data_IF_208019252227
#
_entry.id   IF_208019252227
#
_cell.length_a   1.000
_cell.length_b   1.000
_cell.length_c   1.000
_cell.angle_alpha   90.00
_cell.angle_beta   90.00
_cell.angle_gamma   90.00
#
_symmetry.space_group_name_H-M   'P 1'
#
loop_
_entity.id
_entity.type
_entity.pdbx_description
1 polymer ?
#
# COMPACT_ATOMS: atom_id res chain seq x y z
N UNK A 1 4.19 -10.43 30.48
CA UNK A 1 4.14 -9.27 29.84
C UNK A 1 4.65 -9.36 28.40
N UNK A 2 3.32 -8.75 27.50
CA UNK A 2 3.15 -8.84 25.84
C UNK A 2 4.75 -8.97 25.30
N UNK A 3 5.18 -9.33 24.45
CA UNK A 3 6.04 -8.88 23.75
C UNK A 3 6.13 -7.99 22.66
N UNK A 4 4.87 -7.53 21.91
CA UNK A 4 4.64 -6.67 20.91
C UNK A 4 4.89 -5.54 21.89
N UNK A 5 4.53 -5.71 23.33
CA UNK A 5 4.98 -4.22 23.76
C UNK A 5 5.86 -3.39 24.11
N UNK A 6 7.12 -3.93 23.26
CA UNK A 6 8.66 -3.46 23.30
C UNK A 6 8.44 -2.69 22.04
N UNK A 7 7.23 -2.78 21.08
CA UNK A 7 7.65 -2.12 19.86
C UNK A 7 6.63 -1.19 19.42
N UNK A 8 5.76 -0.30 20.87
CA UNK A 8 4.69 0.47 20.06
C UNK A 8 5.43 1.62 20.21
N UNK A 9 6.61 1.35 19.46
CA UNK A 9 7.23 3.13 19.68
C UNK A 9 6.34 4.10 18.38
N UNK A 10 5.84 4.96 19.39
CA UNK A 10 4.65 5.35 18.56
C UNK A 10 3.86 4.78 16.99
N UNK A 11 3.66 3.39 16.93
CA UNK A 11 3.06 2.82 15.96
C UNK A 11 1.79 2.72 16.41
N UNK A 12 0.87 2.14 15.45
CA UNK A 12 -0.37 1.72 15.95
C UNK A 12 -0.45 0.31 16.79
N UNK A 13 -1.13 0.14 18.01
CA UNK A 13 -1.21 -1.42 18.77
C UNK A 13 -1.47 -2.17 17.74
N UNK A 14 -2.04 -2.39 16.61
CA UNK A 14 -2.06 -3.35 15.83
C UNK A 14 -1.17 -3.81 14.88
N UNK A 15 -0.20 -2.98 14.42
CA UNK A 15 1.04 -3.13 13.99
C UNK A 15 1.68 -3.88 14.98
N UNK A 16 2.40 -3.19 15.87
CA UNK A 16 3.08 -3.63 17.32
C UNK A 16 2.42 -4.91 17.41
N UNK A 17 1.04 -5.79 17.81
CA UNK A 17 0.56 -6.77 18.17
C UNK A 17 0.30 -8.01 17.28
N UNK A 18 0.28 -8.09 15.98
CA UNK A 18 0.21 -8.82 14.67
C UNK A 18 1.32 -8.80 13.55
N UNK A 19 1.90 -7.74 13.48
CA UNK A 19 2.74 -7.20 12.86
C UNK A 19 4.55 -7.47 13.02
N UNK A 20 5.07 -6.79 14.41
CA UNK A 20 5.80 -7.02 14.97
C UNK A 20 6.97 -7.40 14.60
N UNK A 21 6.75 -8.99 14.56
CA UNK A 21 7.94 -9.85 13.71
C UNK A 21 8.07 -9.59 12.55
N UNK A 22 7.21 -9.19 11.06
CA UNK A 22 7.69 -8.59 9.84
C UNK A 22 8.23 -7.27 9.68
N UNK A 23 7.82 -6.33 10.55
CA UNK A 23 8.02 -5.14 9.91
C UNK A 23 8.95 -3.63 11.53
N UNK A 24 8.69 -4.63 12.40
CA UNK A 24 9.60 -3.99 13.69
C UNK A 24 10.29 -4.57 13.78
N UNK A 25 10.67 -5.97 13.59
CA UNK A 25 12.51 -6.46 14.50
C UNK A 25 12.56 -6.71 13.22
N UNK A 26 14.09 -6.16 13.70
CA UNK A 26 15.35 -6.10 12.29
C UNK A 26 15.43 -7.46 11.75
N UNK A 27 15.75 -8.91 12.83
CA UNK A 27 15.73 -9.92 11.83
C UNK A 27 15.12 -10.39 10.65
N UNK A 28 13.10 -10.09 11.12
CA UNK A 28 12.25 -9.87 10.50
C UNK A 28 12.51 -9.05 9.05
N UNK A 29 12.38 -7.95 9.12
CA UNK A 29 12.81 -6.90 8.04
C UNK A 29 13.86 -7.30 7.24
N UNK A 30 15.21 -8.12 7.80
CA UNK A 30 16.37 -8.47 6.88
C UNK A 30 15.48 -9.51 6.30
N UNK A 31 14.66 -10.68 6.61
CA UNK A 31 14.03 -11.64 6.17
C UNK A 31 13.59 -11.74 5.01
N UNK A 32 12.30 -10.86 5.38
CA UNK A 32 11.53 -10.45 4.21
C UNK A 32 11.77 -9.95 3.20
N UNK A 33 13.04 -9.05 3.21
CA UNK A 33 13.53 -8.12 2.64
C UNK A 33 14.04 -9.04 1.33
N UNK A 34 14.73 -10.23 1.21
CA UNK A 34 14.80 -10.98 0.32
C UNK A 34 13.90 -11.56 -0.97
N UNK A 35 13.97 -11.28 -2.23
CA UNK A 35 13.67 -11.39 -2.73
C UNK A 35 12.95 -12.67 -3.16
N UNK A 36 13.75 -13.90 -2.71
CA UNK A 36 12.99 -15.17 -3.06
C UNK A 36 11.90 -14.96 -1.86
N UNK A 37 12.14 -14.54 -0.85
CA UNK A 37 10.84 -15.18 -0.21
C UNK A 37 9.68 -13.99 -0.19
N UNK A 38 9.90 -12.96 -0.86
CA UNK A 38 9.00 -11.59 -1.59
C UNK A 38 8.11 -12.59 -2.44
N UNK A 39 9.01 -13.25 -3.20
CA UNK A 39 7.96 -14.00 -4.24
C UNK A 39 7.35 -15.04 -4.14
N UNK A 40 7.81 -15.94 -3.07
CA UNK A 40 7.15 -16.49 -2.03
C UNK A 40 5.91 -16.74 -1.76
N UNK A 41 5.50 -15.38 -0.81
CA UNK A 41 5.04 -14.77 -0.22
C UNK A 41 3.65 -14.90 -1.45
N UNK A 42 3.95 -13.96 -2.49
CA UNK A 42 3.15 -13.52 -3.65
C UNK A 42 3.08 -14.82 -4.77
N UNK A 43 3.64 -15.87 -3.91
CA UNK A 43 2.84 -17.11 -5.06
C UNK A 43 4.12 -16.68 -6.60
N UNK A 44 5.22 -16.15 -6.82
CA UNK A 44 5.83 -15.83 -7.98
C UNK A 44 5.42 -14.78 -8.83
N UNK A 45 4.39 -13.92 -7.78
CA UNK A 45 3.66 -13.24 -8.89
C UNK A 45 4.29 -11.70 -8.53
N UNK A 46 4.94 -11.14 -7.66
CA UNK A 46 5.75 -10.57 -7.10
C UNK A 46 6.24 -9.75 -8.62
N UNK A 47 7.08 -9.76 -9.20
CA UNK A 47 7.88 -8.96 -10.17
C UNK A 47 6.57 -9.05 -11.66
N UNK A 48 5.33 -9.56 -11.88
CA UNK A 48 4.33 -9.61 -12.74
C UNK A 48 3.66 -8.38 -12.19
N UNK A 49 3.07 -7.84 -10.66
CA UNK A 49 2.29 -7.20 -10.01
C UNK A 49 3.15 -5.79 -9.85
N UNK A 50 4.42 -5.96 -9.89
CA UNK A 50 4.82 -4.55 -10.17
C UNK A 50 5.10 -4.04 -11.70
N UNK A 51 5.77 -5.04 -12.60
CA UNK A 51 5.26 -4.65 -13.38
C UNK A 51 4.48 -4.06 -13.96
N UNK A 52 3.08 -4.36 -14.02
CA UNK A 52 1.71 -4.01 -14.10
C UNK A 52 1.38 -2.91 -13.29
N UNK A 53 1.78 -2.31 -12.14
CA UNK A 53 1.60 -1.36 -11.16
C UNK A 53 2.35 -0.25 -12.15
N UNK A 54 3.64 -0.32 -12.07
CA UNK A 54 5.25 0.45 -12.96
C UNK A 54 4.15 0.88 -14.33
N UNK A 55 3.32 0.31 -15.16
CA UNK A 55 3.30 0.62 -16.59
C UNK A 55 2.19 1.79 -16.13
N UNK A 56 1.42 2.00 -15.10
CA UNK A 56 0.42 3.22 -14.91
C UNK A 56 0.63 4.16 -13.90
N UNK A 57 2.10 4.27 -13.52
CA UNK A 57 2.21 5.47 -12.66
C UNK A 57 2.77 6.10 -13.11
N UNK A 58 2.28 7.64 -12.63
CA UNK A 58 2.32 9.11 -13.71
C UNK A 58 3.94 9.19 -13.81
N UNK A 59 4.37 9.57 -14.88
CA UNK A 59 5.34 9.61 -15.74
C UNK A 59 5.73 11.34 -16.02
N UNK A 60 4.96 11.90 -15.90
CA UNK A 60 4.83 13.73 -16.07
C UNK A 60 5.72 14.05 -15.22
N UNK A 61 7.03 14.92 -15.87
CA UNK A 61 7.76 15.65 -15.49
C UNK A 61 7.36 16.35 -14.28
N UNK A 62 8.30 16.64 -13.26
CA UNK A 62 7.40 17.65 -12.22
C UNK A 62 6.49 16.77 -11.48
N UNK A 63 5.90 15.41 -11.93
CA UNK A 63 4.52 14.84 -11.01
C UNK A 63 5.16 14.61 -9.44
N UNK A 64 4.52 14.91 -8.45
CA UNK A 64 4.34 14.52 -6.74
C UNK A 64 4.21 13.21 -6.87
N UNK A 65 4.96 12.24 -6.49
CA UNK A 65 4.20 10.90 -6.08
C UNK A 65 4.43 10.84 -4.45
N UNK A 66 3.31 9.66 -4.02
CA UNK A 66 3.51 9.43 -2.46
C UNK A 66 3.09 7.89 -2.71
N UNK A 67 4.41 7.69 -2.29
CA UNK A 67 4.30 5.96 -2.12
C UNK A 67 4.13 5.75 -0.22
N UNK A 68 2.64 4.94 -0.30
CA UNK A 68 2.01 5.52 1.38
C UNK A 68 2.09 3.68 1.66
N UNK A 69 3.43 4.20 2.99
CA UNK A 69 4.14 2.60 3.34
C UNK A 69 5.36 2.16 2.25
N UNK A 70 6.09 1.83 3.23
CA UNK A 70 7.35 0.66 2.76
C UNK A 70 6.81 -0.33 2.50
N UNK A 71 7.40 -0.91 1.34
CA UNK A 71 7.19 -2.46 1.01
C UNK A 71 8.71 -2.78 0.85
N UNK A 72 8.39 -4.39 0.97
CA UNK A 72 10.08 -5.49 0.89
C UNK A 72 10.07 -5.12 -0.99
N UNK A 73 11.61 -5.79 -0.95
CA UNK A 73 11.80 -5.61 -2.60
C UNK A 73 12.32 -4.68 -3.43
N UNK A 74 11.39 -4.42 -4.47
CA UNK A 74 12.36 -3.58 -5.62
C UNK A 74 11.34 -2.14 -5.44
N UNK A 75 9.89 -2.46 -5.01
CA UNK A 75 9.02 -1.05 -5.87
C UNK A 75 9.85 0.72 -5.73
N UNK A 76 10.09 0.92 -4.56
CA UNK A 76 10.62 2.35 -4.21
C UNK A 76 11.73 2.30 -5.44
N UNK A 77 12.91 2.05 -5.58
CA UNK A 77 14.29 1.55 -6.56
C UNK A 77 13.72 2.05 -7.81
N UNK A 78 12.58 0.94 -8.27
CA UNK A 78 11.67 0.91 -9.25
C UNK A 78 10.75 2.30 -9.92
N UNK A 79 10.59 2.48 -8.91
CA UNK A 79 9.93 4.07 -8.49
C UNK A 79 10.38 4.99 -9.22
N UNK A 80 11.62 5.38 -8.56
CA UNK A 80 12.86 5.87 -8.83
C UNK A 80 13.49 6.23 -10.22
N UNK A 81 13.62 4.86 -10.32
CA UNK A 81 14.50 4.61 -11.91
C UNK A 81 13.80 4.84 -12.66
N UNK A 82 12.18 4.39 -12.59
CA UNK A 82 11.26 4.35 -13.90
C UNK A 82 10.52 5.82 -13.88
N UNK A 83 10.74 6.76 -13.64
CA UNK A 83 9.57 8.01 -13.62
C UNK A 83 10.35 9.17 -13.49
N UNK A 84 11.39 9.19 -13.24
CA UNK A 84 12.65 10.47 -13.00
C UNK A 84 12.04 11.06 -12.09
N UNK A 85 10.94 11.51 -11.52
CA UNK A 85 9.83 11.79 -10.73
C UNK A 85 10.61 12.39 -9.40
N UNK A 86 9.96 13.03 -8.09
CA UNK A 86 10.37 13.10 -6.85
C UNK A 86 9.19 12.05 -6.29
N UNK A 87 9.63 11.16 -5.12
CA UNK A 87 8.95 10.46 -4.89
C UNK A 87 9.23 10.85 -3.46
N UNK A 88 7.72 10.70 -2.08
CA UNK A 88 7.64 10.85 -1.03
C UNK A 88 7.01 9.42 -0.57
N UNK A 89 8.35 8.93 -0.10
CA UNK A 89 7.69 8.07 0.82
C UNK A 89 7.72 7.93 2.51
N UNK A 90 5.94 7.57 2.95
CA UNK A 90 6.24 7.45 4.57
C UNK A 90 5.97 6.03 5.40
N UNK A 91 6.39 5.75 6.07
CA UNK A 91 5.57 4.87 6.82
C UNK A 91 5.99 4.91 8.25
N UNK A 92 5.40 4.62 9.10
CA UNK A 92 5.01 4.47 10.66
C UNK A 92 6.24 3.97 11.22
N UNK A 93 7.26 2.84 10.53
CA UNK A 93 8.19 1.73 10.81
C UNK A 93 9.29 2.07 10.60
N UNK A 94 10.16 3.16 11.44
CA UNK A 94 11.62 3.26 11.84
C UNK A 94 11.97 2.28 10.70
N UNK A 95 12.61 1.04 11.31
CA UNK A 95 13.12 0.15 11.07
C UNK A 95 13.38 -0.30 9.43
N UNK A 96 11.75 0.14 8.53
CA UNK A 96 11.45 0.14 7.04
C UNK A 96 11.73 1.12 6.00
N UNK A 97 11.73 2.51 6.83
CA UNK A 97 12.53 3.91 6.47
C UNK A 97 13.95 3.68 6.16
N UNK A 98 14.38 2.94 7.13
CA UNK A 98 16.06 3.34 7.10
C UNK A 98 16.67 1.50 6.45
N UNK A 99 15.10 0.39 5.88
CA UNK A 99 16.11 0.21 5.20
C UNK A 99 15.87 0.54 3.20
N UNK A 100 14.63 1.60 3.12
CA UNK A 100 14.26 2.22 1.96
C UNK A 100 15.61 3.43 1.97
N UNK A 101 15.71 4.02 2.98
CA UNK A 101 16.79 4.51 2.85
C UNK A 101 17.82 3.87 2.31
N UNK A 102 18.55 3.02 2.16
CA UNK A 102 19.40 2.15 1.68
C UNK A 102 19.84 1.77 0.83
N UNK A 103 18.33 1.83 0.01
CA UNK A 103 17.83 1.27 -1.25
C UNK A 103 18.25 2.48 -2.21
N UNK A 104 17.67 3.58 -1.72
CA UNK A 104 17.54 4.28 -2.18
C UNK A 104 18.91 5.57 -2.27
N UNK A 105 19.81 5.29 -1.68
CA UNK A 105 21.17 5.89 -1.37
C UNK A 105 22.01 6.79 -2.40
N UNK A 106 21.57 6.20 -3.80
CA UNK A 106 22.12 6.75 -5.13
C UNK A 106 21.71 7.58 -5.85
N UNK A 107 20.02 8.05 -5.62
CA UNK A 107 19.15 8.61 -5.85
C UNK A 107 18.80 9.43 -4.78
N UNK A 108 18.80 9.72 -4.16
CA UNK A 108 18.41 10.17 -2.68
C UNK A 108 18.14 11.94 -2.75
N UNK A 109 18.16 12.24 -3.17
CA UNK A 109 17.51 14.43 -4.03
C UNK A 109 16.53 13.68 -4.56
N UNK A 110 16.02 12.24 -5.22
CA UNK A 110 14.77 12.24 -5.19
C UNK A 110 13.72 11.50 -4.55
N UNK A 111 13.97 10.96 -3.61
CA UNK A 111 13.61 10.29 -2.63
C UNK A 111 13.50 10.99 -0.87
N UNK A 112 12.17 11.60 -0.77
CA UNK A 112 11.87 12.07 0.68
C UNK A 112 11.24 10.83 1.71
N UNK A 113 11.58 10.71 2.57
CA UNK A 113 11.70 9.97 3.32
C UNK A 113 10.66 10.45 4.79
N UNK A 114 9.72 10.30 5.09
CA UNK A 114 9.16 10.70 6.41
C UNK A 114 8.42 9.88 7.21
N UNK A 115 8.61 9.79 8.53
CA UNK A 115 7.76 9.14 9.29
C UNK A 115 6.51 9.11 9.93
N UNK A 116 5.50 9.23 9.21
CA UNK A 116 3.95 8.86 8.99
C UNK A 116 3.35 7.71 9.40
N UNK A 117 2.10 8.25 10.28
CA UNK A 117 0.92 7.05 10.35
C UNK A 117 -0.25 7.62 8.84
N UNK A 118 -0.16 6.29 8.09
CA UNK A 118 -1.32 5.99 6.89
C UNK A 118 -2.52 7.03 7.23
N UNK A 119 -2.67 6.58 8.69
CA UNK A 119 -4.30 7.41 9.09
C UNK A 119 -3.93 8.48 9.68
N UNK A 120 -3.16 8.78 9.45
CA UNK A 120 -2.99 10.78 9.79
C UNK A 120 -1.74 11.03 8.88
N UNK A 121 -1.82 11.97 8.15
CA UNK A 121 -0.25 11.75 7.09
C UNK A 121 -0.21 13.66 7.73
N UNK A 122 1.09 13.79 7.70
CA UNK A 122 1.69 15.40 7.81
C UNK A 122 1.16 16.48 6.52
N UNK A 123 0.91 15.55 5.38
CA UNK A 123 0.93 16.57 4.40
C UNK A 123 -0.50 17.27 4.20
N UNK A 124 -0.01 18.07 3.72
CA UNK A 124 -1.42 18.93 3.01
C UNK A 124 -2.64 18.57 2.47
N UNK A 125 -3.69 19.11 1.60
CA UNK A 125 -4.35 18.56 1.37
C UNK A 125 -3.76 18.88 -0.34
N UNK A 126 -3.94 18.34 -1.40
CA UNK A 126 -4.28 18.43 -2.91
C UNK A 126 -2.32 18.13 -2.40
N UNK A 127 -1.67 17.57 -2.09
CA UNK A 127 -0.27 17.87 -2.29
C UNK A 127 0.14 17.00 -3.35
N UNK A 128 -0.01 15.70 -4.01
CA UNK A 128 0.05 14.87 -4.33
C UNK A 128 -0.27 14.46 -5.80
N UNK A 129 0.50 14.35 -6.94
CA UNK A 129 -0.78 14.10 -8.22
C UNK A 129 -0.97 12.26 -8.38
N UNK A 130 -0.14 11.49 -7.83
CA UNK A 130 -0.49 10.46 -7.27
C UNK A 130 -0.28 9.82 -6.32
N UNK A 131 -1.07 8.99 -5.43
CA UNK A 131 -0.74 8.08 -4.56
C UNK A 131 -0.90 6.57 -4.59
N UNK A 132 0.65 5.60 -4.87
CA UNK A 132 0.30 4.35 -4.80
C UNK A 132 0.62 3.95 -3.08
N UNK A 133 -0.49 2.58 -3.41
CA UNK A 133 -0.63 1.63 -2.57
C UNK A 133 -0.07 0.19 -2.56
N UNK A 134 0.61 -0.57 -2.45
CA UNK A 134 1.10 -1.53 -2.57
C UNK A 134 1.10 -2.84 -0.97
N UNK A 135 0.44 -3.32 -1.06
CA UNK A 135 -0.44 -4.10 -0.12
C UNK A 135 -0.17 -3.69 1.11
N UNK A 136 -1.31 -2.58 1.73
CA UNK A 136 -1.55 -2.14 2.88
C UNK A 136 -2.54 -2.38 3.27
N UNK A 137 -3.90 -2.35 3.02
CA UNK A 137 -4.84 -2.60 3.66
C UNK A 137 -5.63 -4.02 4.41
N UNK A 138 -5.13 -4.98 3.20
CA UNK A 138 -5.07 -6.23 4.47
C UNK A 138 -4.94 -6.63 5.65
N UNK A 139 -3.38 -5.87 5.89
CA UNK A 139 -2.94 -5.60 7.49
C UNK A 139 -3.78 -4.63 8.38
N UNK A 140 -4.99 -4.03 7.66
CA UNK A 140 -5.06 -2.67 8.71
C UNK A 140 -6.94 -3.22 9.31
N UNK A 141 -7.20 -2.71 10.35
CA UNK A 141 -8.56 -3.10 11.16
C UNK A 141 -9.76 -2.34 10.30
N UNK A 142 -10.94 -2.65 10.06
CA UNK A 142 -11.89 -1.46 9.33
C UNK A 142 -11.69 0.16 9.51
N UNK A 143 -11.71 0.28 10.89
CA UNK A 143 -11.77 1.83 11.44
C UNK A 143 -9.87 2.56 10.84
N UNK A 144 -8.86 1.92 10.89
CA UNK A 144 -8.10 2.25 10.33
C UNK A 144 -7.68 2.10 8.99
N UNK A 145 -8.02 1.27 7.95
CA UNK A 145 -8.77 1.58 6.55
C UNK A 145 -9.16 2.57 6.76
N UNK A 146 -10.53 2.60 7.02
CA UNK A 146 -11.20 4.03 7.12
C UNK A 146 -10.36 5.06 6.89
N UNK A 147 -10.23 5.48 7.93
CA UNK A 147 -8.83 6.60 8.02
C UNK A 147 -7.66 7.14 7.15
N UNK A 148 -7.16 5.84 6.74
CA UNK A 148 -6.26 5.83 5.66
C UNK A 148 -7.27 6.50 3.90
N UNK A 149 -8.36 5.86 3.75
CA UNK A 149 -8.62 6.12 2.25
C UNK A 149 -9.17 7.94 2.32
N UNK A 150 -9.85 7.94 3.74
CA UNK A 150 -9.95 9.88 3.73
C UNK A 150 -8.55 10.83 3.82
N UNK A 151 -7.54 9.75 4.61
CA UNK A 151 -6.12 10.63 4.35
C UNK A 151 -5.76 10.82 2.61
N UNK A 152 -5.82 9.54 1.68
CA UNK A 152 -5.21 9.06 0.80
C UNK A 152 -6.33 9.76 -0.03
N UNK A 153 -7.92 10.32 -0.22
CA UNK A 153 -8.56 10.91 -0.62
C UNK A 153 -8.34 12.68 -0.54
N UNK A 154 -7.79 12.94 0.68
CA UNK A 154 -7.43 14.41 1.05
C UNK A 154 -6.47 14.97 0.26
N UNK A 155 -5.06 13.95 0.09
CA UNK A 155 -3.85 14.42 -0.14
C UNK A 155 -3.93 14.44 -1.51
N UNK A 156 -4.14 13.44 -2.27
CA UNK A 156 -4.15 13.30 -4.00
C UNK A 156 -5.55 14.89 -4.76
N UNK A 157 -4.85 15.75 -5.37
CA UNK A 157 -5.43 16.78 -5.99
C UNK A 157 -6.25 16.15 -7.08
N UNK A 158 -6.77 17.24 -7.34
CA UNK A 158 -8.06 16.84 -8.46
C UNK A 158 -7.14 17.13 -9.81
N UNK A 159 -7.51 16.36 -10.81
CA UNK A 159 -6.45 15.58 -11.85
C UNK A 159 -5.38 14.87 -11.55
N UNK A 160 -5.17 14.53 -10.52
CA UNK A 160 -4.54 13.74 -10.03
C UNK A 160 -4.98 11.91 -9.68
N UNK A 161 -4.29 10.58 -9.58
CA UNK A 161 -4.78 9.23 -9.37
C UNK A 161 -4.60 8.91 -7.93
N UNK A 162 -5.14 7.73 -7.52
CA UNK A 162 -4.99 6.87 -6.89
C UNK A 162 -4.71 5.28 -7.31
N UNK A 163 -3.86 4.41 -7.21
CA UNK A 163 -2.76 3.67 -7.68
C UNK A 163 -3.14 2.57 -6.62
N UNK A 164 -3.52 1.11 -6.66
CA UNK A 164 -3.99 0.03 -5.30
C UNK A 164 -3.25 -1.19 -5.87
N UNK A 165 -1.98 -1.48 -5.36
CA UNK A 165 -2.18 -3.20 -5.65
C UNK A 165 -2.76 -4.04 -4.29
N UNK A 166 -3.12 -4.61 -4.40
CA UNK A 166 -3.90 -5.31 -3.05
C UNK A 166 -4.25 -6.84 -3.53
N UNK A 167 -4.82 -7.86 -2.76
CA UNK A 167 -5.79 -8.60 -2.79
C UNK A 167 -6.84 -8.35 -3.24
N UNK A 168 -7.67 -9.28 -3.72
CA UNK A 168 -9.29 -9.06 -4.42
C UNK A 168 -10.01 -9.39 -3.71
N UNK A 169 -11.28 -8.98 -4.11
CA UNK A 169 -12.56 -9.91 -2.73
C UNK A 169 -12.31 -11.25 -2.91
N UNK A 170 -13.01 -12.28 -1.97
CA UNK A 170 -13.09 -13.03 -1.64
C UNK A 170 -12.72 -14.19 -3.19
N UNK A 171 -11.62 -14.76 -2.81
CA UNK A 171 -11.32 -15.56 -4.31
C UNK A 171 -11.67 -16.97 -3.89
N UNK A 172 -12.87 -17.26 -3.87
CA UNK A 172 -13.30 -18.34 -4.19
C UNK A 172 -13.37 -19.62 -4.67
N UNK A 173 -13.04 -18.87 -5.99
CA UNK A 173 -12.79 -19.77 -7.33
C UNK A 173 -10.93 -20.03 -7.73
N UNK A 174 -10.44 -19.45 -6.75
CA UNK A 174 -9.19 -19.74 -6.72
C UNK A 174 -8.42 -20.96 -5.84
N UNK A 175 -7.75 -21.84 -6.63
CA UNK A 175 -8.00 -23.18 -6.34
C UNK A 175 -6.63 -23.16 -4.85
N UNK A 176 -5.90 -22.21 -4.41
CA UNK A 176 -5.27 -22.06 -3.41
C UNK A 176 -5.77 -21.58 -2.14
N UNK A 177 -7.21 -20.85 -2.39
CA UNK A 177 -8.27 -20.17 -1.21
C UNK A 177 -8.91 -21.73 -1.19
N UNK A 178 -9.49 -22.67 -1.78
CA UNK A 178 -9.77 -24.30 -1.91
C UNK A 178 -9.25 -24.97 -1.03
N UNK A 179 -7.74 -24.77 -0.92
CA UNK A 179 -7.00 -25.31 0.47
C UNK A 179 -7.16 -25.31 1.67
N UNK A 180 -8.06 -25.83 2.52
CA UNK A 180 -8.18 -25.58 3.46
C UNK A 180 -7.17 -25.14 4.96
N UNK A 181 -6.27 -26.38 4.70
CA UNK A 181 -4.83 -25.72 5.62
C UNK A 181 -3.70 -24.95 5.46
N UNK A 182 -4.29 -24.17 4.07
CA UNK A 182 -3.51 -22.79 3.35
C UNK A 182 -4.55 -21.80 3.75
N UNK A 183 -5.52 -22.01 3.57
CA UNK A 183 -7.07 -20.71 4.24
C UNK A 183 -6.69 -20.72 5.56
N UNK A 184 -6.06 -21.81 6.45
CA UNK A 184 -6.37 -21.53 7.66
C UNK A 184 -4.91 -20.60 7.78
N UNK A 185 -3.85 -21.28 7.65
CA UNK A 185 -2.51 -20.69 7.81
C UNK A 185 -2.49 -19.18 7.04
N UNK A 186 -2.89 -18.54 6.25
CA UNK A 186 -3.17 -17.25 5.46
C UNK A 186 -4.47 -16.59 6.86
N UNK A 187 -5.09 -16.86 7.02
CA UNK A 187 -6.34 -16.22 7.61
C UNK A 187 -5.30 -15.99 9.41
N UNK A 188 -4.54 -16.61 9.57
CA UNK A 188 -3.46 -16.68 11.12
C UNK A 188 -2.57 -16.03 11.05
N UNK A 189 -1.92 -15.84 9.78
CA UNK A 189 -0.59 -14.65 9.73
C UNK A 189 -1.47 -13.08 9.07
N UNK A 190 -2.68 -13.16 8.65
CA UNK A 190 -3.15 -12.22 8.19
C UNK A 190 -4.84 -12.10 8.96
N UNK A 191 -4.39 -11.22 9.97
CA UNK A 191 -6.20 -11.20 10.93
C UNK A 191 -7.19 -10.50 9.70
N UNK A 192 -6.65 -8.86 9.55
CA UNK A 192 -7.68 -8.52 9.05
C UNK A 192 -7.87 -8.58 7.57
N UNK A 193 -7.36 -9.83 6.89
CA UNK A 193 -7.54 -10.24 5.71
C UNK A 193 -8.94 -10.80 5.40
N UNK A 194 -9.62 -11.30 6.32
CA UNK A 194 -10.77 -11.78 6.33
C UNK A 194 -12.23 -10.73 6.12
N UNK A 195 -11.73 -9.52 7.05
CA UNK A 195 -12.55 -8.67 6.88
C UNK A 195 -12.21 -7.50 5.59
N UNK A 196 -11.35 -7.89 5.37
CA UNK A 196 -11.04 -7.05 3.85
C UNK A 196 -11.53 -7.68 2.75
N UNK A 197 -11.57 -8.84 2.67
CA UNK A 197 -12.01 -9.89 1.61
C UNK A 197 -13.53 -9.11 1.43
N UNK A 198 -14.14 -8.97 2.28
CA UNK A 198 -15.29 -8.35 2.43
C UNK A 198 -15.96 -7.27 2.20
N UNK A 199 -14.56 -6.23 2.22
CA UNK A 199 -15.07 -4.59 1.48
C UNK A 199 -14.58 -4.38 0.24
N UNK A 200 -15.67 -3.60 0.09
CA UNK A 200 -16.18 -3.04 -1.32
C UNK A 200 -14.75 -1.55 -1.42
N UNK A 201 -13.65 -1.67 -1.40
CA UNK A 201 -12.22 -0.81 -1.55
C UNK A 201 -13.04 0.56 -2.48
N UNK A 202 -13.42 0.07 -3.51
CA UNK A 202 -14.12 0.68 -4.75
C UNK A 202 -14.92 1.69 -4.04
N UNK A 203 -15.84 1.17 -3.74
CA UNK A 203 -17.43 2.29 -2.94
C UNK A 203 -16.39 3.05 -2.02
N UNK A 204 -15.61 1.95 -1.24
CA UNK A 204 -15.03 2.75 0.15
C UNK A 204 -14.30 3.90 -0.27
N UNK A 205 -13.09 3.92 -1.08
CA UNK A 205 -12.32 5.02 -1.42
C UNK A 205 -13.26 5.69 -2.18
N UNK A 206 -14.13 5.52 -3.11
CA UNK A 206 -15.05 6.58 -3.72
C UNK A 206 -15.61 7.49 -2.88
N UNK A 207 -16.42 6.85 -1.90
CA UNK A 207 -16.97 7.61 -0.75
C UNK A 207 -15.94 8.78 -0.44
N UNK A 208 -14.73 8.19 0.09
CA UNK A 208 -13.78 9.44 0.65
C UNK A 208 -13.59 10.30 -0.03
N UNK A 209 -13.22 10.02 -1.14
CA UNK A 209 -12.75 11.15 -2.17
C UNK A 209 -14.11 12.15 -2.68
N UNK A 210 -15.88 11.72 -2.58
CA UNK A 210 -16.42 12.61 -2.28
C UNK A 210 -16.52 13.02 -1.22
N UNK A 211 -16.50 12.91 0.23
CA UNK A 211 -16.66 13.21 0.93
C UNK A 211 -15.38 14.42 1.15
N UNK A 212 -14.48 14.54 0.76
CA UNK A 212 -13.62 15.69 0.46
C UNK A 212 -13.23 16.40 -0.76
N UNK A 213 -14.87 16.62 -1.04
CA UNK A 213 -14.93 17.58 -1.94
C UNK A 213 -14.91 17.30 -3.59
N UNK A 214 -14.48 16.34 -3.80
CA UNK A 214 -13.70 15.43 -5.27
C UNK A 214 -14.81 15.20 -5.99
N UNK A 215 -14.48 14.31 -7.02
CA UNK A 215 -15.39 13.43 -7.80
C UNK A 215 -14.41 12.11 -8.67
N UNK A 216 -14.88 11.65 -9.48
CA UNK A 216 -14.11 10.47 -10.15
C UNK A 216 -14.20 10.73 -11.73
N UNK A 217 -13.18 10.85 -12.09
CA UNK A 217 -13.08 11.02 -13.73
C UNK A 217 -13.61 9.77 -14.32
N UNK A 218 -14.52 9.24 -14.15
CA UNK A 218 -14.92 8.10 -14.58
C UNK A 218 -15.17 7.20 -13.86
N UNK A 219 -15.78 5.86 -14.26
CA UNK A 219 -15.40 4.64 -13.59
C UNK A 219 -13.95 4.10 -13.04
N UNK A 220 -13.66 3.93 -11.80
CA UNK A 220 -12.38 2.94 -11.64
C UNK A 220 -11.67 1.76 -11.99
N UNK A 221 -10.58 1.85 -13.03
CA UNK A 221 -10.20 0.55 -13.87
C UNK A 221 -9.57 -0.30 -12.64
N UNK A 222 -9.96 -1.89 -12.67
CA UNK A 222 -9.59 -2.53 -11.92
C UNK A 222 -9.12 -3.98 -12.83
N UNK A 223 -7.59 -3.72 -12.49
CA UNK A 223 -7.11 -5.43 -13.41
C UNK A 223 -6.89 -6.56 -12.49
N UNK A 224 -7.71 -7.58 -12.90
CA UNK A 224 -7.36 -8.60 -11.81
C UNK A 224 -6.30 -9.49 -12.37
N UNK A 225 -5.23 -9.56 -11.27
CA UNK A 225 -4.25 -10.69 -11.68
C UNK A 225 -4.11 -12.01 -10.92
N UNK A 226 -3.50 -13.07 -11.36
CA UNK A 226 -3.30 -14.27 -11.01
C UNK A 226 -4.61 -15.16 -10.72
N UNK A 227 -5.40 -15.44 -11.78
CA UNK A 227 -6.97 -15.50 -12.02
C UNK A 227 -7.70 -14.92 -11.04
N UNK A 228 -7.98 -13.71 -10.72
CA UNK A 228 -8.36 -13.17 -9.40
C UNK A 228 -8.29 -12.96 -7.98
N UNK A 229 -7.02 -13.60 -8.09
CA UNK A 229 -6.00 -13.43 -6.20
C UNK A 229 -5.41 -11.80 -5.87
N UNK A 230 -5.38 -11.15 -6.60
CA UNK A 230 -5.24 -9.31 -6.76
C UNK A 230 -5.73 -9.25 -7.44
N UNK A 231 -5.76 -7.75 -7.41
CA UNK A 231 -5.72 -6.74 -8.49
C UNK A 231 -5.40 -5.27 -8.39
N UNK A 232 -5.06 -4.58 -9.61
CA UNK A 232 -4.60 -3.40 -9.79
C UNK A 232 -5.88 -2.54 -9.93
N UNK A 233 -5.46 -1.09 -8.86
CA UNK A 233 -7.08 -0.65 -9.28
C UNK A 233 -6.57 0.73 -9.16
N UNK A 234 -7.01 1.40 -10.69
CA UNK A 234 -6.69 3.23 -10.56
C UNK A 234 -8.36 4.07 -10.52
N UNK A 235 -8.16 4.82 -9.48
CA UNK A 235 -9.25 5.92 -9.51
C UNK A 235 -8.23 7.33 -9.92
N UNK A 236 -8.84 8.32 -10.88
CA UNK A 236 -8.95 9.22 -11.55
C UNK A 236 -9.71 10.04 -10.81
N UNK A 237 -9.20 11.28 -10.48
CA UNK A 237 -9.66 12.42 -9.12
C UNK A 237 -10.07 13.45 -10.14
N UNK A 238 -11.08 13.79 -10.12
CA UNK A 238 -11.25 15.16 -10.78
C UNK A 238 -12.03 16.22 -9.12
N UNK A 239 -12.54 17.47 -9.67
CA UNK A 239 -13.03 18.53 -9.33
C UNK A 239 -14.25 17.75 -8.77
N UNK A 240 -15.05 17.71 -7.48
CA UNK A 240 -16.27 17.60 -7.26
C UNK A 240 -17.37 18.55 -8.40
N UNK A 241 -18.58 18.01 -8.12
CA UNK A 241 -19.31 19.00 -9.11
C UNK A 241 -20.08 20.08 -7.83
N UNK A 242 -20.21 20.72 -7.92
CA UNK A 242 -20.47 21.88 -6.79
C UNK A 242 -21.75 21.75 -6.88
#
# INVERSE_FOLDING_TARGET
MHLYKKFLDGVPEYLARYYWWAYLWRWGIWFFDHQPVINAILFGQYDSLLKRMLAQVETRPDARLLQLTCVYGKLTPSLLSGTGNEIHLCDIAAGQLQLARRKTLHVAERCHLARMNAENLGYRDDAFDQVIVFFLFHEMPADARQRTYAEIARVVRPGGSVLITEYAATPQRHWLYRLVPFRWLLVRLEPFLPGFWQEDVTAKLSDAIKQNGKGLAGEPIVEYCFAGYYRIMRFSICRGNS
#
